data_IF_610764298893
#
_entry.id   IF_610764298893
#
_cell.length_a   1.000
_cell.length_b   1.000
_cell.length_c   1.000
_cell.angle_alpha   90.00
_cell.angle_beta   90.00
_cell.angle_gamma   90.00
#
_symmetry.space_group_name_H-M   'P 1'
#
loop_
_entity.id
_entity.type
_entity.pdbx_description
1 polymer ?
#
# COMPACT_ATOMS: atom_id res chain seq x y z
N UNK A 1 2.95 -39.50 103.43
CA UNK A 1 3.67 -38.55 102.86
C UNK A 1 4.67 -39.09 102.35
N UNK A 2 4.22 -39.27 100.76
CA UNK A 2 5.18 -40.03 99.50
C UNK A 2 5.68 -38.96 98.86
N UNK A 3 7.14 -38.87 98.60
CA UNK A 3 7.76 -38.03 97.41
C UNK A 3 7.71 -38.95 96.20
N UNK A 4 7.07 -37.79 95.45
CA UNK A 4 7.45 -38.70 93.66
C UNK A 4 8.87 -38.08 93.11
N UNK A 5 9.36 -38.82 92.57
CA UNK A 5 10.55 -38.68 92.02
C UNK A 5 10.63 -39.22 90.15
N UNK A 6 10.75 -38.17 89.88
CA UNK A 6 10.47 -38.02 87.79
C UNK A 6 11.59 -39.28 87.40
N UNK A 7 11.35 -39.70 86.17
CA UNK A 7 12.27 -40.03 84.95
C UNK A 7 11.21 -40.00 83.49
N UNK A 8 11.88 -39.22 82.82
CA UNK A 8 12.00 -39.79 81.45
C UNK A 8 11.07 -39.51 80.55
N UNK A 9 11.11 -38.17 80.23
CA UNK A 9 10.33 -38.09 78.82
C UNK A 9 10.99 -39.07 77.55
N UNK A 10 10.24 -39.03 76.98
CA UNK A 10 10.48 -40.04 75.24
C UNK A 10 9.38 -39.67 74.86
N UNK A 11 8.92 -38.04 73.99
CA UNK A 11 7.93 -38.49 72.54
C UNK A 11 8.86 -38.04 71.39
N UNK A 12 9.29 -38.99 70.63
CA UNK A 12 10.35 -39.01 69.50
C UNK A 12 9.51 -39.30 68.43
N UNK A 13 8.36 -38.47 68.07
CA UNK A 13 7.20 -38.48 66.48
C UNK A 13 6.96 -37.56 66.50
N UNK A 14 7.95 -36.91 65.89
CA UNK A 14 7.89 -35.73 65.02
C UNK A 14 7.17 -35.63 63.81
N UNK A 15 5.81 -35.05 63.55
CA UNK A 15 5.15 -34.99 62.18
C UNK A 15 6.35 -34.67 61.26
N UNK A 16 6.81 -35.40 60.06
CA UNK A 16 6.98 -34.33 59.10
C UNK A 16 7.01 -32.99 58.83
N UNK A 17 7.36 -31.89 58.30
CA UNK A 17 6.75 -30.65 57.84
C UNK A 17 6.87 -31.00 56.84
N UNK A 18 5.85 -31.13 55.88
CA UNK A 18 5.34 -30.85 54.21
C UNK A 18 5.46 -29.57 54.38
N UNK A 19 6.64 -29.36 53.65
CA UNK A 19 7.43 -28.19 52.47
C UNK A 19 7.11 -28.13 51.36
N UNK A 20 5.48 -27.17 51.81
CA UNK A 20 4.96 -26.38 50.92
C UNK A 20 5.89 -25.63 49.88
N UNK A 21 6.31 -25.74 48.63
CA UNK A 21 7.03 -25.09 48.15
C UNK A 21 6.55 -23.94 47.44
N UNK A 22 6.45 -22.67 47.74
CA UNK A 22 5.87 -21.42 47.55
C UNK A 22 6.12 -21.10 45.82
N UNK A 23 5.02 -21.71 44.93
CA UNK A 23 5.45 -21.75 43.19
C UNK A 23 5.12 -20.09 43.36
N UNK A 24 4.53 -19.02 43.96
CA UNK A 24 4.48 -17.83 43.59
C UNK A 24 5.43 -16.67 43.40
N UNK A 25 6.62 -16.73 43.67
CA UNK A 25 7.41 -16.60 43.79
C UNK A 25 8.13 -17.03 42.63
N UNK A 26 8.04 -17.89 42.50
CA UNK A 26 9.12 -19.18 41.62
C UNK A 26 8.48 -18.55 40.02
N UNK A 27 6.99 -18.67 39.95
CA UNK A 27 6.06 -18.03 38.65
C UNK A 27 6.36 -17.07 37.87
N UNK A 28 6.63 -15.61 39.05
CA UNK A 28 7.23 -14.68 38.71
C UNK A 28 8.87 -14.31 38.22
N UNK A 29 9.56 -15.25 38.96
CA UNK A 29 10.71 -15.25 38.01
C UNK A 29 10.86 -15.86 37.29
N UNK A 30 9.86 -16.87 36.50
CA UNK A 30 9.91 -17.46 35.07
C UNK A 30 9.41 -16.69 34.56
N UNK A 31 8.50 -15.52 34.67
CA UNK A 31 7.64 -15.01 33.74
C UNK A 31 8.53 -13.73 33.09
N UNK A 32 9.31 -13.11 34.06
CA UNK A 32 10.46 -12.15 33.77
C UNK A 32 11.40 -12.60 32.91
N UNK A 33 11.81 -14.24 32.55
CA UNK A 33 12.47 -14.46 31.94
C UNK A 33 12.06 -14.48 30.71
N UNK A 34 10.91 -15.19 30.69
CA UNK A 34 10.02 -15.41 29.74
C UNK A 34 10.12 -14.36 28.93
N UNK A 35 9.49 -13.36 29.36
CA UNK A 35 9.25 -11.43 29.32
C UNK A 35 11.14 -11.07 28.28
N UNK A 36 11.96 -11.31 29.12
CA UNK A 36 13.32 -10.89 28.54
C UNK A 36 13.56 -11.28 27.08
N UNK A 37 12.92 -13.02 27.18
CA UNK A 37 13.64 -13.58 25.95
C UNK A 37 12.49 -13.53 24.50
N UNK A 38 11.56 -12.82 24.98
CA UNK A 38 10.70 -12.50 23.87
C UNK A 38 11.34 -11.14 23.45
N UNK A 39 11.72 -10.14 24.37
CA UNK A 39 11.79 -8.50 23.56
C UNK A 39 13.35 -8.56 23.15
N UNK A 40 14.12 -9.13 23.09
CA UNK A 40 15.98 -9.42 23.19
C UNK A 40 16.20 -9.73 21.65
N UNK A 41 14.87 -10.15 20.80
CA UNK A 41 14.78 -9.86 19.42
C UNK A 41 14.84 -8.54 18.20
N UNK A 42 16.14 -8.05 18.15
CA UNK A 42 16.17 -6.70 17.91
C UNK A 42 15.09 -6.84 16.41
N UNK A 43 14.36 -5.58 16.15
CA UNK A 43 13.93 -5.51 15.16
C UNK A 43 14.57 -5.21 13.40
N UNK A 44 14.87 -6.32 12.69
CA UNK A 44 15.92 -5.97 11.31
C UNK A 44 14.74 -4.98 10.54
N UNK A 45 15.52 -3.51 10.71
CA UNK A 45 15.40 -2.76 10.10
C UNK A 45 15.86 -2.69 8.36
N UNK A 46 15.43 -3.17 7.29
CA UNK A 46 16.10 -3.26 5.44
C UNK A 46 16.26 -1.54 5.38
N UNK A 47 17.02 -0.81 5.85
CA UNK A 47 17.48 0.44 5.13
C UNK A 47 17.51 0.39 3.87
N UNK A 48 16.99 0.21 3.22
CA UNK A 48 17.84 0.71 1.85
C UNK A 48 18.53 1.84 1.59
N UNK A 49 19.73 2.30 1.31
CA UNK A 49 20.04 3.54 1.33
C UNK A 49 20.36 4.02 0.05
N UNK A 50 18.52 4.36 -0.28
CA UNK A 50 18.56 5.26 -1.46
C UNK A 50 19.58 6.46 -1.78
N UNK A 51 20.35 6.82 -1.97
CA UNK A 51 21.20 8.15 -2.15
C UNK A 51 20.17 8.35 -3.33
N UNK A 52 19.26 9.77 -2.84
CA UNK A 52 18.50 10.33 -4.05
C UNK A 52 18.81 11.43 -3.89
N UNK A 53 19.48 11.90 -5.28
CA UNK A 53 20.04 13.17 -5.36
C UNK A 53 19.32 14.17 -4.98
N UNK A 54 20.02 15.03 -3.79
CA UNK A 54 19.66 16.41 -4.00
C UNK A 54 19.67 17.83 -4.81
N UNK A 55 18.95 16.85 -5.74
CA UNK A 55 18.52 18.55 -6.63
C UNK A 55 17.24 17.65 -7.46
N UNK A 56 16.35 18.98 -7.65
CA UNK A 56 15.44 19.76 -7.93
C UNK A 56 15.63 19.38 -9.07
N UNK A 57 14.87 18.18 -10.50
CA UNK A 57 15.34 18.16 -11.65
C UNK A 57 14.99 19.63 -11.92
N UNK A 58 15.92 19.84 -13.29
CA UNK A 58 15.68 21.41 -13.60
C UNK A 58 14.25 21.02 -14.44
N UNK A 59 13.41 22.10 -14.05
CA UNK A 59 11.87 21.89 -14.89
C UNK A 59 12.22 21.20 -16.39
N UNK A 60 11.50 20.56 -17.39
CA UNK A 60 11.78 19.86 -18.05
C UNK A 60 11.92 21.17 -19.33
N UNK A 61 12.81 21.05 -19.65
CA UNK A 61 13.33 22.17 -20.76
C UNK A 61 12.02 22.33 -21.89
N UNK A 62 11.45 21.48 -21.91
CA UNK A 62 10.08 21.53 -23.27
C UNK A 62 8.90 20.81 -22.38
N UNK A 63 8.17 22.00 -22.75
CA UNK A 63 6.84 21.52 -22.32
C UNK A 63 6.17 20.49 -22.84
N UNK A 64 5.16 19.36 -22.14
CA UNK A 64 5.23 18.42 -22.63
C UNK A 64 4.09 18.51 -23.90
N UNK A 65 4.02 18.15 -24.98
CA UNK A 65 3.32 18.58 -26.17
C UNK A 65 1.67 17.62 -25.57
N UNK A 66 0.59 18.64 -25.42
CA UNK A 66 -0.86 17.67 -25.54
C UNK A 66 -0.83 17.70 -26.35
N UNK A 67 -2.34 16.75 -26.50
CA UNK A 67 -3.02 16.07 -27.24
C UNK A 67 -4.07 16.10 -26.75
N UNK A 68 -5.02 16.68 -27.53
CA UNK A 68 -6.68 16.71 -26.89
C UNK A 68 -7.63 15.78 -28.11
N UNK A 69 -7.95 15.10 -27.07
CA UNK A 69 -9.53 14.12 -27.73
C UNK A 69 -10.62 14.54 -27.02
N UNK A 70 -11.32 15.52 -28.25
CA UNK A 70 -12.64 15.74 -27.88
C UNK A 70 -13.92 14.80 -28.39
N UNK A 71 -15.08 14.52 -27.25
CA UNK A 71 -15.92 13.14 -27.86
C UNK A 71 -17.02 14.24 -27.86
N UNK A 72 -17.80 14.26 -28.47
CA UNK A 72 -19.39 15.48 -28.92
C UNK A 72 -20.47 14.44 -28.68
N UNK A 73 -21.48 15.37 -28.48
CA UNK A 73 -22.63 14.28 -27.92
C UNK A 73 -23.19 13.10 -28.45
N UNK A 74 -22.91 13.36 -29.85
CA UNK A 74 -23.44 12.60 -31.10
C UNK A 74 -21.97 10.90 -30.70
N UNK A 75 -21.19 11.30 -30.12
CA UNK A 75 -20.11 10.60 -30.78
C UNK A 75 -19.09 10.40 -31.39
N UNK A 76 -19.06 12.34 -32.02
CA UNK A 76 -18.10 12.66 -33.30
C UNK A 76 -16.75 12.35 -32.21
N UNK A 77 -15.51 12.14 -32.40
CA UNK A 77 -14.33 12.09 -32.02
C UNK A 77 -13.41 13.28 -32.72
N UNK A 78 -13.16 14.10 -32.50
CA UNK A 78 -11.55 14.76 -32.37
C UNK A 78 -10.65 14.89 -31.55
N UNK A 79 -9.72 14.82 -33.02
CA UNK A 79 -8.60 15.17 -32.54
C UNK A 79 -7.66 16.24 -33.23
N UNK A 80 -7.15 17.81 -32.10
CA UNK A 80 -6.85 18.87 -31.80
C UNK A 80 -7.51 19.30 -32.63
N UNK A 81 -8.88 19.40 -32.25
CA UNK A 81 -9.92 20.40 -33.18
C UNK A 81 -10.24 19.74 -34.37
N UNK A 82 -9.76 18.17 -34.88
CA UNK A 82 -10.04 18.01 -36.25
C UNK A 82 -10.83 17.10 -36.42
N UNK A 83 -11.90 16.39 -36.99
CA UNK A 83 -13.26 14.95 -36.84
C UNK A 83 -11.78 14.67 -37.20
N UNK A 84 -12.24 12.98 -36.32
CA UNK A 84 -11.60 11.59 -36.91
C UNK A 84 -12.80 10.35 -37.53
N UNK A 85 -12.30 10.29 -39.14
CA UNK A 85 -13.49 9.94 -39.62
C UNK A 85 -14.11 8.84 -39.20
N UNK A 86 -12.97 7.82 -38.82
CA UNK A 86 -12.92 6.56 -38.18
C UNK A 86 -12.55 6.28 -37.32
N UNK A 87 -13.05 4.46 -36.60
CA UNK A 87 -11.60 4.27 -35.63
C UNK A 87 -10.47 3.78 -35.83
N UNK A 88 -9.90 3.34 -37.42
CA UNK A 88 -8.86 3.16 -37.40
C UNK A 88 -8.04 4.42 -37.56
N UNK A 89 -8.25 5.03 -38.40
CA UNK A 89 -7.74 6.84 -38.20
C UNK A 89 -7.40 7.07 -36.68
N UNK A 90 -8.00 7.25 -35.73
CA UNK A 90 -7.92 7.39 -34.27
C UNK A 90 -7.20 6.41 -33.73
N UNK A 91 -6.71 4.98 -34.71
CA UNK A 91 -6.06 3.98 -33.51
C UNK A 91 -4.66 4.40 -34.07
N UNK A 92 -4.77 4.66 -35.57
CA UNK A 92 -3.52 4.96 -36.34
C UNK A 92 -2.54 6.36 -35.44
N UNK A 93 -3.18 7.61 -34.73
CA UNK A 93 -2.66 8.82 -34.51
C UNK A 93 -2.67 8.27 -32.99
N UNK A 94 -3.26 7.11 -32.37
CA UNK A 94 -2.49 6.78 -30.87
C UNK A 94 -1.61 5.86 -30.83
N UNK A 95 -1.47 5.26 -32.16
CA UNK A 95 -0.19 4.53 -32.61
C UNK A 95 1.15 4.97 -32.05
N UNK A 96 0.71 6.47 -33.30
CA UNK A 96 1.78 7.55 -33.45
C UNK A 96 2.42 8.40 -32.26
N UNK A 97 1.12 8.33 -31.10
CA UNK A 97 1.86 9.22 -29.82
C UNK A 97 2.17 7.84 -29.24
N UNK A 98 1.98 6.88 -29.75
CA UNK A 98 2.31 5.54 -28.43
C UNK A 98 3.93 5.41 -28.82
N UNK A 99 4.37 5.34 -30.05
CA UNK A 99 5.75 5.15 -30.77
C UNK A 99 6.69 6.18 -30.19
N UNK A 100 6.35 7.58 -29.70
CA UNK A 100 7.28 8.47 -29.36
C UNK A 100 8.18 7.99 -28.59
N UNK A 101 9.13 8.21 -28.01
CA UNK A 101 10.08 7.85 -27.20
C UNK A 101 9.42 9.39 -25.44
N UNK A 102 9.25 10.44 -25.84
CA UNK A 102 8.88 11.07 -24.44
C UNK A 102 7.08 10.82 -25.19
N UNK A 103 5.91 10.10 -24.67
CA UNK A 103 4.64 10.38 -25.22
C UNK A 103 4.09 11.27 -24.67
N UNK A 104 3.15 12.36 -25.32
CA UNK A 104 2.88 13.32 -25.44
C UNK A 104 1.44 12.87 -24.53
N UNK A 105 1.14 13.93 -23.58
CA UNK A 105 0.12 14.03 -22.75
C UNK A 105 -1.58 14.29 -23.44
N UNK A 106 -1.95 12.51 -23.34
CA UNK A 106 -3.62 12.65 -23.96
C UNK A 106 -4.55 12.81 -23.24
N UNK A 107 -5.39 14.15 -23.62
CA UNK A 107 -6.43 14.82 -22.96
C UNK A 107 -7.71 14.55 -23.30
N UNK A 108 -8.27 13.45 -22.85
CA UNK A 108 -9.80 13.07 -23.04
C UNK A 108 -10.66 14.10 -22.50
N UNK A 109 -11.40 14.81 -23.25
CA UNK A 109 -12.24 15.01 -22.72
C UNK A 109 -14.18 15.36 -23.62
N UNK A 110 -14.26 13.88 -22.49
CA UNK A 110 -16.04 13.83 -23.17
C UNK A 110 -17.18 14.72 -23.11
N UNK A 111 -18.10 15.09 -23.80
CA UNK A 111 -19.55 15.60 -23.66
C UNK A 111 -20.04 15.57 -22.78
N UNK A 112 -20.88 16.18 -22.03
CA UNK A 112 -21.77 15.51 -20.74
C UNK A 112 -22.90 14.67 -21.30
N UNK A 113 -23.28 14.86 -22.73
CA UNK A 113 -24.32 13.93 -23.20
C UNK A 113 -24.29 12.58 -23.75
N UNK A 114 -22.53 12.17 -23.97
CA UNK A 114 -22.40 11.27 -24.98
C UNK A 114 -22.48 10.42 -24.16
N UNK A 115 -22.52 8.72 -24.31
CA UNK A 115 -22.71 7.82 -23.83
C UNK A 115 -21.31 7.23 -23.32
N UNK A 116 -21.19 6.74 -22.15
CA UNK A 116 -19.79 6.61 -21.28
C UNK A 116 -19.03 5.32 -22.55
N UNK A 117 -20.63 4.47 -23.19
CA UNK A 117 -19.61 3.43 -24.36
C UNK A 117 -18.62 3.89 -25.50
N UNK A 118 -18.89 4.81 -25.51
CA UNK A 118 -18.01 5.77 -26.55
C UNK A 118 -16.20 6.27 -25.87
N UNK A 119 -16.62 6.85 -24.93
CA UNK A 119 -15.23 7.04 -23.93
C UNK A 119 -14.63 6.27 -23.54
N UNK A 120 -14.93 5.11 -22.97
CA UNK A 120 -14.45 3.92 -22.69
C UNK A 120 -13.98 3.21 -24.04
N UNK A 121 -14.23 2.78 -25.13
CA UNK A 121 -13.74 2.43 -25.93
C UNK A 121 -12.70 3.18 -26.68
N UNK A 122 -12.74 4.64 -26.89
CA UNK A 122 -11.57 5.72 -26.48
C UNK A 122 -10.20 5.18 -25.80
N UNK A 123 -10.39 5.39 -24.62
CA UNK A 123 -9.79 4.58 -23.15
C UNK A 123 -9.57 3.24 -23.61
N UNK A 124 -9.75 2.30 -23.83
CA UNK A 124 -9.47 0.81 -23.99
C UNK A 124 -8.51 0.89 -25.47
N UNK A 125 -8.72 1.78 -26.29
CA UNK A 125 -8.46 1.85 -27.71
C UNK A 125 -6.91 2.08 -27.26
N UNK A 126 -6.67 3.34 -26.47
CA UNK A 126 -5.74 4.20 -26.12
C UNK A 126 -4.33 3.46 -25.40
N UNK A 127 -5.11 2.71 -24.56
CA UNK A 127 -4.97 1.84 -23.19
C UNK A 127 -4.19 0.32 -24.34
N UNK A 128 -5.15 0.09 -24.93
CA UNK A 128 -4.22 -1.42 -26.31
C UNK A 128 -3.09 -0.87 -26.96
N UNK A 129 -2.88 0.31 -27.31
CA UNK A 129 -1.79 0.66 -28.07
C UNK A 129 -0.84 1.19 -27.23
N UNK A 130 -1.07 1.06 -26.00
CA UNK A 130 0.35 1.45 -25.03
C UNK A 130 0.50 3.18 -24.99
N UNK A 131 -0.46 4.01 -25.06
CA UNK A 131 -0.73 5.41 -24.80
C UNK A 131 -0.78 5.12 -22.81
N UNK A 132 -0.05 5.39 -22.22
CA UNK A 132 0.85 5.50 -20.92
C UNK A 132 -0.17 6.92 -20.25
N UNK A 133 0.32 8.27 -20.75
CA UNK A 133 -0.29 9.78 -20.63
C UNK A 133 -1.65 10.10 -20.84
N UNK A 134 -2.69 9.26 -20.78
CA UNK A 134 -3.76 9.57 -20.98
C UNK A 134 -4.79 10.49 -19.38
N UNK A 135 -5.50 11.41 -19.51
CA UNK A 135 -6.21 11.74 -18.74
C UNK A 135 -7.80 12.21 -18.77
N UNK A 136 -8.26 11.99 -18.23
CA UNK A 136 -10.09 12.42 -18.41
C UNK A 136 -9.79 14.07 -17.71
N UNK A 137 -10.30 14.84 -18.96
CA UNK A 137 -10.35 16.37 -18.16
C UNK A 137 -11.82 16.62 -18.45
N UNK A 138 -12.21 17.55 -17.26
CA UNK A 138 -13.72 17.98 -17.13
C UNK A 138 -14.82 16.55 -16.58
N UNK A 139 -14.05 15.61 -15.76
CA UNK A 139 -14.83 14.89 -14.99
C UNK A 139 -15.36 15.69 -13.62
N UNK A 140 -15.57 16.85 -13.45
CA UNK A 140 -16.04 17.47 -12.93
C UNK A 140 -17.60 18.26 -13.39
N UNK A 141 -17.84 17.80 -14.52
CA UNK A 141 -19.28 17.63 -14.87
C UNK A 141 -20.25 16.62 -14.86
N UNK A 142 -19.80 15.58 -14.25
CA UNK A 142 -20.43 14.54 -14.28
C UNK A 142 -20.96 14.09 -12.74
N UNK A 143 -20.48 15.30 -12.01
CA UNK A 143 -21.49 15.22 -10.75
C UNK A 143 -22.79 15.78 -10.40
#
# INVERSE_FOLDING_TARGET
MSMNVGSGSAPGADPEPMMELNMTPLIDVMLVLIIMLIITIPKQNHSVNLNMPVGTPPPPTTEPVVVTIDVDFDGTILWDNQVVPDRASLEAKLSNVAAQADQPEVHLRPNKLVEYKVVAGVMASAQRLGVTKIGLVGNEQFQ
#
